data_IF_212296720251
#
_entry.id   IF_212296720251
#
_cell.length_a   1.000
_cell.length_b   1.000
_cell.length_c   1.000
_cell.angle_alpha   90.00
_cell.angle_beta   90.00
_cell.angle_gamma   90.00
#
_symmetry.space_group_name_H-M   'P 1'
#
loop_
_entity.id
_entity.type
_entity.pdbx_description
1 polymer ?
#
# COMPACT_ATOMS: atom_id res chain seq x y z
N UNK A 1 -16.99 -12.53 9.01
CA UNK A 1 -15.86 -13.98 8.63
C UNK A 1 -14.63 -13.93 8.09
N UNK A 2 -13.70 -14.65 8.87
CA UNK A 2 -12.05 -14.04 7.96
C UNK A 2 -12.07 -13.99 6.30
N UNK A 3 -13.01 -14.98 5.78
CA UNK A 3 -12.92 -15.15 4.39
C UNK A 3 -13.33 -14.21 3.85
N UNK A 4 -14.40 -13.09 4.13
CA UNK A 4 -14.78 -12.11 3.40
C UNK A 4 -13.94 -10.72 2.99
N UNK A 5 -12.53 -10.86 4.11
CA UNK A 5 -11.89 -9.99 4.32
C UNK A 5 -10.43 -10.44 3.56
N UNK A 6 -10.30 -11.77 3.72
CA UNK A 6 -9.68 -12.34 1.81
C UNK A 6 -9.72 -12.14 1.24
N UNK A 7 -11.17 -12.54 0.78
CA UNK A 7 -11.40 -12.43 -0.44
C UNK A 7 -11.06 -10.58 -1.48
N UNK A 8 -11.55 -9.72 -0.13
CA UNK A 8 -11.34 -8.64 -0.62
C UNK A 8 -10.14 -8.35 -0.60
N UNK A 9 -9.29 -8.70 -0.06
CA UNK A 9 -7.62 -8.44 0.04
C UNK A 9 -7.27 -8.70 -1.83
N UNK A 10 -7.64 -10.37 -1.88
CA UNK A 10 -7.31 -10.54 -2.81
C UNK A 10 -7.94 -10.31 -4.25
N UNK A 11 -9.38 -9.78 -4.45
CA UNK A 11 -9.65 -8.75 -5.41
C UNK A 11 -8.74 -7.85 -5.79
N UNK A 12 -8.18 -7.06 -5.08
CA UNK A 12 -7.38 -5.57 -5.04
C UNK A 12 -5.97 -6.40 -6.07
N UNK A 13 -5.46 -7.58 -6.21
CA UNK A 13 -4.56 -8.18 -7.03
C UNK A 13 -4.92 -8.59 -8.64
N UNK A 14 -3.92 -8.00 -9.38
CA UNK A 14 -4.43 -8.79 -10.89
C UNK A 14 -3.48 -9.79 -10.85
N UNK A 15 -4.40 -11.21 -10.68
CA UNK A 15 -4.08 -12.69 -10.87
C UNK A 15 -3.71 -12.84 -12.71
N UNK A 16 -3.80 -12.06 -13.30
CA UNK A 16 -3.45 -12.18 -14.58
C UNK A 16 -1.58 -12.05 -14.96
N UNK A 17 -1.39 -11.38 -13.63
CA UNK A 17 0.47 -10.99 -13.60
C UNK A 17 0.71 -11.93 -12.32
N UNK A 18 2.05 -12.43 -12.37
CA UNK A 18 2.76 -13.24 -11.21
C UNK A 18 2.49 -12.60 -9.60
N UNK A 19 2.10 -13.06 -8.55
CA UNK A 19 2.07 -12.75 -7.47
C UNK A 19 3.15 -13.53 -6.70
N UNK A 20 3.90 -12.96 -5.45
CA UNK A 20 4.95 -13.25 -5.06
C UNK A 20 4.74 -13.02 -3.42
N UNK A 21 5.41 -14.33 -2.92
CA UNK A 21 5.84 -13.93 -1.27
C UNK A 21 7.06 -13.15 -1.46
N UNK A 22 7.37 -12.08 -1.12
CA UNK A 22 8.37 -11.14 -0.88
C UNK A 22 8.80 -11.09 0.58
N UNK A 23 10.02 -11.71 1.29
CA UNK A 23 10.57 -11.29 2.15
C UNK A 23 12.05 -10.07 2.42
N UNK A 24 11.02 -9.57 3.35
CA UNK A 24 12.07 -8.60 4.10
C UNK A 24 12.59 -8.05 5.26
N UNK A 25 13.94 -7.76 4.66
CA UNK A 25 14.52 -7.81 6.01
C UNK A 25 14.94 -6.55 6.30
N UNK A 26 15.60 -6.48 7.95
CA UNK A 26 15.44 -5.19 8.53
C UNK A 26 16.42 -4.16 7.71
N UNK A 27 15.89 -2.68 7.78
CA UNK A 27 16.41 -2.05 6.83
C UNK A 27 16.22 -1.66 5.50
N UNK A 28 15.63 -2.45 4.90
CA UNK A 28 14.55 -2.87 3.80
C UNK A 28 13.54 -1.72 3.49
N UNK A 29 13.65 -0.59 2.83
CA UNK A 29 13.00 0.62 2.45
C UNK A 29 11.55 0.24 1.57
N UNK A 30 10.38 0.23 2.26
CA UNK A 30 9.10 0.25 1.46
C UNK A 30 9.01 1.51 1.52
N UNK A 31 8.47 1.83 -0.13
CA UNK A 31 8.35 3.73 -0.28
C UNK A 31 7.15 3.34 -1.16
N UNK A 32 6.03 4.02 0.03
CA UNK A 32 4.74 4.64 -0.50
C UNK A 32 4.11 3.81 0.47
N UNK A 33 3.50 4.56 1.50
CA UNK A 33 1.94 3.80 1.49
C UNK A 33 1.24 5.60 1.45
N UNK A 34 0.34 5.74 0.69
CA UNK A 34 -0.50 6.81 0.32
C UNK A 34 -1.41 7.06 1.21
N UNK A 35 -1.23 7.83 2.56
CA UNK A 35 -2.04 8.26 3.64
C UNK A 35 -2.11 9.43 3.33
N UNK A 36 -3.65 9.26 3.74
CA UNK A 36 -4.73 10.91 3.86
C UNK A 36 -3.91 12.10 4.38
N UNK A 37 -3.92 13.20 4.01
CA UNK A 37 -3.17 14.08 4.51
C UNK A 37 -3.22 14.45 6.28
N UNK A 38 -4.80 13.96 6.34
CA UNK A 38 -4.49 13.98 8.45
C UNK A 38 -3.88 13.29 9.23
N UNK A 39 -3.98 12.19 8.50
CA UNK A 39 -3.01 11.09 9.80
C UNK A 39 -1.23 10.90 8.63
N UNK A 40 -0.86 12.02 8.19
CA UNK A 40 0.23 12.08 7.64
C UNK A 40 1.58 12.98 8.65
N UNK A 41 0.52 13.76 9.45
CA UNK A 41 1.81 15.11 10.19
C UNK A 41 1.49 14.14 11.62
N UNK A 42 0.58 13.17 11.99
CA UNK A 42 1.22 12.79 13.16
C UNK A 42 2.17 11.94 13.33
N UNK A 43 2.59 12.08 14.61
CA UNK A 43 3.92 11.14 14.79
C UNK A 43 3.92 9.81 14.78
N UNK A 44 3.11 9.46 14.52
CA UNK A 44 2.75 7.99 14.35
C UNK A 44 1.31 7.57 13.14
N UNK A 45 1.72 8.09 12.02
CA UNK A 45 0.60 7.97 10.69
C UNK A 45 0.05 6.75 11.03
N UNK A 46 -1.09 6.13 10.52
CA UNK A 46 -2.02 5.28 10.90
C UNK A 46 -1.73 4.43 9.83
N UNK A 47 -0.68 3.25 9.71
CA UNK A 47 -0.16 3.15 8.48
C UNK A 47 -1.70 1.69 8.05
N UNK A 48 -2.02 2.09 6.46
CA UNK A 48 -2.84 1.26 6.39
C UNK A 48 -2.11 -0.29 5.69
N UNK A 49 -3.02 -1.10 5.18
CA UNK A 49 -2.07 -2.74 4.76
C UNK A 49 -1.70 -2.39 3.72
N UNK A 50 -1.60 -1.51 2.57
CA UNK A 50 -1.08 -1.18 1.29
C UNK A 50 -0.10 -0.65 1.14
N UNK A 51 1.21 -1.14 0.87
CA UNK A 51 2.36 -0.02 0.25
C UNK A 51 2.81 -0.10 -0.96
N UNK A 52 3.51 0.02 -1.68
CA UNK A 52 4.36 0.03 -2.91
C UNK A 52 5.54 0.01 -3.19
N UNK A 53 6.33 0.28 -4.37
CA UNK A 53 7.41 0.54 -4.52
C UNK A 53 7.97 2.17 -4.89
N UNK A 54 8.93 2.55 -4.97
CA UNK A 54 9.82 3.53 -5.49
C UNK A 54 8.61 4.40 -7.11
N UNK A 55 8.19 5.08 -7.40
CA UNK A 55 7.63 5.42 -8.54
C UNK A 55 6.03 5.18 -8.31
N UNK A 56 5.47 4.49 -7.08
CA UNK A 56 3.96 4.44 -7.15
C UNK A 56 3.31 5.44 -7.30
N UNK A 57 2.11 5.73 -8.00
CA UNK A 57 1.22 6.95 -8.13
C UNK A 57 0.10 6.26 -7.82
N UNK A 58 -1.17 7.18 -7.40
CA UNK A 58 -2.70 6.62 -6.86
C UNK A 58 -3.02 5.88 -7.95
N UNK A 59 -3.13 6.77 -9.12
CA UNK A 59 -3.64 5.82 -10.22
C UNK A 59 -3.00 4.70 -10.53
N UNK A 60 -1.70 4.32 -9.86
CA UNK A 60 -1.01 2.71 -10.56
C UNK A 60 -1.76 1.65 -9.60
N UNK A 61 -2.21 2.26 -8.37
CA UNK A 61 -2.95 0.91 -7.30
C UNK A 61 -3.93 1.47 -7.40
N UNK A 62 -4.93 2.17 -8.80
CA UNK A 62 -6.32 2.41 -8.72
C UNK A 62 -6.81 2.63 -7.57
N UNK A 63 -6.26 3.36 -6.79
CA UNK A 63 -6.69 4.72 -6.02
C UNK A 63 -6.67 5.99 -5.98
N UNK A 64 -8.11 6.20 -5.55
CA UNK A 64 -8.40 7.57 -5.76
C UNK A 64 -8.34 8.45 -4.82
N UNK A 65 -7.43 9.41 -4.52
CA UNK A 65 -6.83 10.74 -3.81
C UNK A 65 -7.89 10.94 -3.05
N UNK A 66 -8.86 11.28 -3.26
CA UNK A 66 -10.06 11.62 -2.84
C UNK A 66 -9.77 13.40 -2.52
N UNK A 67 -10.53 13.76 -2.08
CA UNK A 67 -10.44 15.73 -1.82
C UNK A 67 -9.40 16.38 -0.98
N UNK A 68 -9.11 15.02 -0.15
CA UNK A 68 -8.33 15.39 0.98
C UNK A 68 -6.69 15.31 0.28
N UNK A 69 -6.41 15.00 -0.75
CA UNK A 69 -5.19 14.28 -1.53
C UNK A 69 -4.59 12.97 -0.34
N UNK A 70 -3.49 12.18 -1.04
CA UNK A 70 -3.13 11.81 -0.31
C UNK A 70 -1.02 11.48 -0.63
N UNK A 71 -0.37 11.79 0.67
CA UNK A 71 1.10 11.64 0.49
C UNK A 71 2.01 10.45 0.59
N UNK A 72 2.71 10.01 0.05
CA UNK A 72 3.17 9.04 -0.36
C UNK A 72 4.75 9.09 1.13
N UNK A 73 4.52 8.20 1.82
CA UNK A 73 5.08 7.83 3.19
C UNK A 73 6.16 6.91 2.92
N UNK A 74 7.16 6.97 3.47
CA UNK A 74 8.00 5.97 2.98
C UNK A 74 8.26 5.55 4.79
N UNK A 75 8.37 3.60 4.52
CA UNK A 75 8.75 3.14 5.73
C UNK A 75 9.73 2.39 5.42
N UNK A 76 10.47 1.99 7.05
CA UNK A 76 11.60 1.02 7.06
C UNK A 76 10.78 0.12 7.76
N UNK A 77 11.60 -1.06 7.66
CA UNK A 77 11.59 -2.36 7.68
C UNK A 77 12.21 -2.46 9.08
N UNK A 78 11.60 -2.38 10.39
CA UNK A 78 12.33 -2.95 11.73
C UNK A 78 13.35 -4.28 11.94
N UNK A 79 12.06 -5.73 11.41
CA UNK A 79 12.05 -7.12 11.98
C UNK A 79 12.00 -7.73 10.46
N UNK A 80 12.16 -8.62 10.32
CA UNK A 80 12.14 -9.68 8.91
C UNK A 80 10.68 -9.83 9.00
N UNK A 81 9.95 -10.10 7.87
CA UNK A 81 8.83 -10.72 7.69
C UNK A 81 8.69 -11.07 6.58
N UNK A 82 7.46 -11.81 5.82
CA UNK A 82 6.95 -12.03 4.60
C UNK A 82 5.28 -11.11 4.32
N UNK A 83 5.80 -10.68 3.18
CA UNK A 83 4.21 -10.31 2.68
C UNK A 83 3.94 -10.56 1.32
N UNK A 84 2.90 -10.23 1.11
CA UNK A 84 2.34 -10.61 -0.29
C UNK A 84 2.49 -9.38 -1.69
N UNK A 85 3.35 -9.71 -2.23
CA UNK A 85 3.85 -8.41 -3.54
C UNK A 85 3.10 -9.03 -5.09
N UNK A 86 2.47 -8.34 -5.40
CA UNK A 86 1.51 -8.14 -6.75
C UNK A 86 1.36 -6.94 -7.36
N UNK A 87 1.08 -7.35 -8.96
CA UNK A 87 0.24 -6.13 -9.21
C UNK A 87 -1.36 -5.77 -9.34
N UNK A 88 -1.41 -4.12 -8.60
CA UNK A 88 -2.53 -3.86 -8.39
C UNK A 88 -3.95 -4.00 -9.70
N UNK A 89 -4.93 -4.48 -9.68
CA UNK A 89 -5.84 -4.59 -10.50
C UNK A 89 -6.79 -3.03 -11.02
N UNK A 90 -7.19 -3.58 -12.31
CA UNK A 90 -7.48 -1.79 -12.60
C UNK A 90 -8.87 -2.23 -11.87
N UNK A 91 -9.18 -0.91 -11.59
CA UNK A 91 -10.68 -0.72 -10.88
C UNK A 91 -11.49 0.60 -12.03
N UNK A 92 -12.94 -0.09 -12.02
CA UNK A 92 -13.59 1.24 -12.62
C UNK A 92 -13.68 2.07 -11.61
N UNK A 93 -14.03 3.42 -11.98
CA UNK A 93 -13.37 4.66 -10.75
C UNK A 93 -15.09 4.79 -9.93
N UNK A 94 -14.84 4.31 -8.83
CA UNK A 94 -16.09 4.85 -8.03
C UNK A 94 -15.34 5.49 -7.00
N UNK A 95 -16.19 6.48 -6.86
CA UNK A 95 -15.69 7.95 -6.19
C UNK A 95 -16.36 7.85 -4.73
N UNK A 96 -17.40 6.79 -4.56
CA UNK A 96 -18.03 6.78 -2.89
C UNK A 96 -17.30 6.05 -1.95
N UNK A 97 -16.72 5.43 -3.09
CA UNK A 97 -15.63 4.14 -1.98
C UNK A 97 -13.77 4.68 -2.31
N UNK A 98 -13.82 5.36 -2.82
CA UNK A 98 -12.03 6.52 -3.03
C UNK A 98 -11.35 4.90 -3.58
N UNK A 99 -11.83 4.16 -4.75
CA UNK A 99 -11.41 3.13 -5.73
C UNK A 99 -11.51 3.40 -6.78
N UNK A 100 -10.45 3.30 -7.66
CA UNK A 100 -10.28 3.69 -8.98
C UNK A 100 -8.86 4.13 -9.87
N UNK A 101 -8.93 3.88 -10.68
CA UNK A 101 -7.95 4.08 -11.74
C UNK A 101 -7.74 2.91 -12.56
N UNK A 102 -6.35 3.07 -13.57
CA UNK A 102 -5.75 2.03 -14.53
C UNK A 102 -4.64 0.78 -13.34
N UNK A 103 -4.56 1.05 -12.57
CA UNK A 103 -3.92 -0.25 -12.21
C UNK A 103 -2.43 -0.19 -12.35
N UNK A 104 -1.83 -1.71 -12.26
CA UNK A 104 -0.79 -2.37 -13.09
C UNK A 104 0.78 -1.57 -12.34
N UNK A 105 0.52 -0.62 -11.21
CA UNK A 105 1.77 -0.85 -10.39
C UNK A 105 2.08 -2.04 -9.34
N UNK A 106 3.24 -2.32 -8.97
CA UNK A 106 3.67 -3.14 -8.14
C UNK A 106 2.84 -2.92 -6.36
N UNK A 107 2.23 -3.56 -6.10
CA UNK A 107 2.04 -3.58 -4.57
C UNK A 107 2.32 -5.03 -3.94
N UNK A 108 2.23 -4.31 -2.09
CA UNK A 108 2.27 -4.97 -1.62
C UNK A 108 1.45 -4.92 -0.25
N UNK A 109 0.92 -5.97 0.41
CA UNK A 109 -0.18 -6.12 1.07
C UNK A 109 0.57 -6.43 2.43
N UNK A 110 0.38 -6.05 3.84
CA UNK A 110 1.20 -6.43 4.88
C UNK A 110 -0.09 -6.56 5.91
N UNK A 111 -0.36 -7.68 6.39
CA UNK A 111 -1.26 -7.60 7.76
C UNK A 111 -1.22 -7.01 8.86
N UNK A 112 -2.39 -6.67 9.47
CA UNK A 112 -2.03 -5.65 10.33
C UNK A 112 -1.27 -6.07 11.85
N UNK A 113 -1.53 -7.38 11.51
CA UNK A 113 -0.52 -8.06 12.75
C UNK A 113 1.10 -8.12 12.49
N UNK A 114 1.47 -7.65 11.39
CA UNK A 114 2.50 -7.56 10.95
C UNK A 114 3.26 -5.67 10.22
N UNK A 115 2.22 -4.67 10.79
CA UNK A 115 2.73 -3.35 10.57
C UNK A 115 3.39 -2.55 11.75
N UNK A 116 3.55 -3.30 13.24
CA UNK A 116 4.47 -3.00 14.16
C UNK A 116 5.58 -3.03 13.88
N UNK A 117 5.98 -4.01 12.41
CA UNK A 117 7.47 -4.42 11.91
C UNK A 117 7.65 -3.09 10.89
N UNK A 118 7.56 -2.25 11.13
CA UNK A 118 7.74 -0.81 10.16
C UNK A 118 7.51 -0.10 10.87
N UNK A 119 8.04 1.07 10.40
CA UNK A 119 8.14 2.37 10.98
C UNK A 119 8.09 3.32 10.19
N UNK A 120 7.36 4.25 9.88
CA UNK A 120 7.55 5.65 8.91
C UNK A 120 8.91 6.64 8.92
N UNK A 121 9.82 6.73 8.25
CA UNK A 121 10.63 7.18 7.86
C UNK A 121 10.44 9.28 7.53
N UNK A 122 9.35 9.48 7.38
CA UNK A 122 9.17 10.38 6.96
C UNK A 122 8.68 10.25 5.69
N UNK A 123 8.36 11.87 4.87
CA UNK A 123 7.82 11.67 3.14
C UNK A 123 8.73 11.28 2.65
N UNK A 124 8.40 10.86 1.13
CA UNK A 124 9.22 10.45 -0.06
C UNK A 124 10.20 11.62 -0.58
N UNK A 125 10.90 12.11 -0.58
CA UNK A 125 11.31 12.87 -1.12
C UNK A 125 11.44 13.37 -2.31
N UNK A 126 11.25 12.20 -3.39
CA UNK A 126 11.30 12.13 -5.01
C UNK A 126 9.79 11.10 -5.57
N UNK A 127 9.24 11.48 -6.03
CA UNK A 127 7.75 10.67 -6.57
C UNK A 127 8.81 10.26 -7.50
#
# INVERSE_FOLDING_TARGET
MPEAEVEKVLSGFDFTKPVYEHGFFPGDKLYCQLVRLPSFDQPTPIAGNWFGLAGLTTGKVAINDGGAGRRAGQFEVLVQFSALEGTAKEFAVDLRIGIGGPGGGTQIFIPRTLLGRVRSVGPVERW
#
